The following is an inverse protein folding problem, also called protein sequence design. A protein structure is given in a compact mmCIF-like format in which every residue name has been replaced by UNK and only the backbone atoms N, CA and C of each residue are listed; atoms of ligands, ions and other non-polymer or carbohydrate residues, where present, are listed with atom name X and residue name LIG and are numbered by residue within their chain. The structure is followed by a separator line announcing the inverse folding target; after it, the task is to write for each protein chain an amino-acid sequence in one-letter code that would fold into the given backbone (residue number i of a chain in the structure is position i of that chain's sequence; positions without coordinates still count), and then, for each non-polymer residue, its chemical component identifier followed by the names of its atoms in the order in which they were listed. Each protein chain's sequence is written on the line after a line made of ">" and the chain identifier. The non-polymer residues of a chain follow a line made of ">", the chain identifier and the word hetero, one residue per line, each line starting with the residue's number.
data_IF_154127891786
#
_entry.id   IF_154127891786
#
_cell.length_a   1.000
_cell.length_b   1.000
_cell.length_c   1.000
_cell.angle_alpha   90.00
_cell.angle_beta   90.00
_cell.angle_gamma   90.00
#
_symmetry.space_group_name_H-M   'P 1'
#
loop_
_entity.id
_entity.type
_entity.pdbx_description
1 polymer ?
#
# COMPACT_ATOMS: atom_id res chain seq x y z
N UNK A 1 4.76 12.21 -13.73
CA UNK A 1 4.61 12.41 -12.48
C UNK A 1 4.75 11.70 -11.61
N UNK A 2 5.29 12.08 -10.04
CA UNK A 2 5.17 11.26 -8.87
C UNK A 2 4.12 10.79 -8.45
N UNK A 3 3.87 9.52 -7.90
CA UNK A 3 2.97 9.01 -7.29
C UNK A 3 3.16 8.82 -5.97
N UNK A 4 2.32 9.77 -5.02
CA UNK A 4 2.55 9.65 -3.56
C UNK A 4 4.45 9.73 -3.21
N UNK A 5 5.10 10.35 -4.10
CA UNK A 5 6.58 10.27 -4.05
C UNK A 5 6.69 8.90 -3.65
N UNK A 6 7.09 7.64 -4.08
CA UNK A 6 7.21 6.58 -4.48
C UNK A 6 8.04 6.10 -5.81
N UNK A 7 7.07 6.28 -6.74
CA UNK A 7 7.39 5.98 -7.78
C UNK A 7 6.82 6.91 -9.63
N UNK A 8 7.05 7.32 -10.07
CA UNK A 8 6.32 8.20 -11.12
C UNK A 8 5.62 6.93 -11.66
N UNK A 9 4.79 7.97 -12.65
CA UNK A 9 3.29 6.89 -13.14
C UNK A 9 3.03 5.88 -14.01
N UNK A 10 4.79 6.75 -14.64
CA UNK A 10 5.43 5.90 -15.86
C UNK A 10 5.73 4.48 -15.91
N UNK A 11 6.49 4.36 -14.43
CA UNK A 11 7.16 3.25 -13.77
C UNK A 11 5.89 2.21 -13.17
N UNK A 12 5.03 2.45 -12.61
CA UNK A 12 4.23 1.63 -11.88
C UNK A 12 3.12 1.10 -13.26
N UNK A 13 2.87 1.99 -13.82
CA UNK A 13 1.83 1.25 -15.31
C UNK A 13 2.42 0.37 -15.97
N UNK A 14 4.06 0.53 -16.46
CA UNK A 14 5.19 -0.55 -16.82
C UNK A 14 4.91 -1.38 -15.93
N UNK A 15 5.50 -1.20 -14.96
CA UNK A 15 5.00 -2.38 -14.09
C UNK A 15 4.29 -3.34 -13.96
N UNK A 16 2.61 -2.90 -13.86
CA UNK A 16 1.80 -3.11 -13.38
C UNK A 16 0.91 -3.67 -14.78
N UNK A 17 1.57 -3.29 -16.11
CA UNK A 17 0.57 -3.13 -17.17
C UNK A 17 -0.66 -2.77 -17.03
N UNK A 18 -1.69 -1.78 -15.99
CA UNK A 18 -2.34 -1.22 -15.83
C UNK A 18 -2.26 0.24 -16.03
N UNK A 19 -3.27 0.65 -16.15
CA UNK A 19 -3.46 2.25 -15.86
C UNK A 19 -3.84 2.84 -14.37
N UNK A 20 -3.46 3.70 -14.55
CA UNK A 20 -3.79 4.45 -13.10
C UNK A 20 -4.73 5.47 -13.21
N UNK A 21 -5.90 5.59 -12.90
CA UNK A 21 -6.95 6.34 -13.21
C UNK A 21 -7.13 7.42 -11.88
N UNK A 22 -6.45 7.32 -10.58
CA UNK A 22 -6.27 8.13 -10.19
C UNK A 22 -5.22 7.63 -8.70
N UNK A 23 -5.05 8.38 -8.30
CA UNK A 23 -4.19 8.46 -6.71
C UNK A 23 -4.28 9.25 -5.37
N UNK A 24 -4.85 8.82 -4.23
CA UNK A 24 -4.95 9.27 -3.31
C UNK A 24 -3.75 9.55 -2.10
N UNK A 25 -3.05 10.65 -1.73
CA UNK A 25 -2.27 10.47 -0.25
C UNK A 25 -2.80 11.48 0.95
N UNK A 26 -2.12 10.53 1.69
CA UNK A 26 -3.17 10.90 3.15
C UNK A 26 -1.03 11.16 3.99
N UNK A 27 -0.34 12.57 4.65
CA UNK A 27 0.56 12.04 5.40
C UNK A 27 0.36 12.85 6.65
N UNK A 28 -0.23 12.55 7.65
CA UNK A 28 -0.96 13.33 8.87
C UNK A 28 0.34 12.85 9.81
N UNK A 29 0.90 13.54 10.06
CA UNK A 29 2.07 13.71 11.79
C UNK A 29 0.83 13.03 12.60
N UNK A 30 1.80 12.10 13.82
CA UNK A 30 0.49 11.71 14.46
C UNK A 30 0.85 12.23 16.41
N UNK A 31 -0.26 12.82 16.86
CA UNK A 31 -0.86 13.16 18.10
C UNK A 31 -1.37 11.78 18.91
N UNK A 32 -2.02 10.87 17.92
CA UNK A 32 -3.35 9.77 18.73
C UNK A 32 -3.08 8.50 18.30
N UNK A 33 -2.11 8.00 17.54
CA UNK A 33 -1.84 6.26 17.38
C UNK A 33 -2.39 5.76 16.44
N UNK A 34 -2.01 5.91 15.06
CA UNK A 34 -2.66 4.57 13.88
C UNK A 34 -3.67 5.95 12.89
N UNK A 35 -2.80 6.64 11.69
CA UNK A 35 -1.85 6.12 11.12
C UNK A 35 -0.87 7.00 10.61
N UNK A 36 0.29 6.47 10.31
CA UNK A 36 0.91 7.11 9.06
C UNK A 36 1.09 6.98 7.86
N UNK A 37 1.72 7.98 6.85
CA UNK A 37 1.62 7.80 5.10
C UNK A 37 0.80 6.73 4.73
N UNK A 38 -0.55 7.23 4.27
CA UNK A 38 -1.24 6.40 3.13
C UNK A 38 -1.19 7.18 1.98
N UNK A 39 -0.75 5.97 0.85
CA UNK A 39 -1.06 5.92 -0.66
C UNK A 39 -1.60 4.88 -0.81
N UNK A 40 -3.47 5.46 -1.67
CA UNK A 40 -3.61 4.40 -2.29
C UNK A 40 -3.87 5.10 -3.93
N UNK A 41 -3.59 3.99 -4.67
CA UNK A 41 -3.63 3.84 -6.06
C UNK A 41 -4.89 3.09 -6.75
N UNK A 42 -5.53 3.72 -7.49
CA UNK A 42 -6.60 3.58 -8.30
C UNK A 42 -6.10 2.68 -9.78
N UNK A 43 -6.09 1.53 -10.21
CA UNK A 43 -5.99 0.75 -11.85
C UNK A 43 -7.11 0.14 -12.14
N UNK A 44 -6.93 1.00 -13.40
CA UNK A 44 -8.43 0.36 -14.26
C UNK A 44 -7.82 -1.50 -14.59
N UNK A 45 -8.76 -2.52 -13.68
CA UNK A 45 -8.82 -3.79 -14.21
C UNK A 45 -10.02 -3.96 -14.88
N UNK A 46 -9.61 -5.41 -15.45
CA UNK A 46 -11.10 -6.04 -16.60
C UNK A 46 -12.59 -5.96 -15.83
N UNK A 47 -12.47 -5.55 -14.41
CA UNK A 47 -13.76 -5.98 -13.69
C UNK A 47 -14.38 -4.54 -12.65
N UNK A 48 -13.42 -3.59 -13.18
CA UNK A 48 -13.54 -2.11 -12.29
C UNK A 48 -12.31 -1.73 -12.32
N UNK A 49 -11.51 -0.70 -11.04
CA UNK A 49 -11.60 -0.13 -10.35
C UNK A 49 -10.35 -0.79 -9.13
N UNK A 50 -9.47 -1.31 -9.21
CA UNK A 50 -8.57 -2.44 -8.23
C UNK A 50 -8.13 -0.74 -7.38
N UNK A 51 -8.25 -1.20 -6.43
CA UNK A 51 -7.11 0.10 -4.70
C UNK A 51 -6.01 -1.19 -4.95
N UNK A 52 -4.83 0.06 -4.81
CA UNK A 52 -3.54 -0.99 -3.88
C UNK A 52 -3.48 0.13 -2.90
N UNK A 53 -3.49 -0.18 -1.38
CA UNK A 53 -3.17 0.71 -0.59
C UNK A 53 -1.94 0.41 0.08
N UNK A 54 -0.93 1.33 0.01
CA UNK A 54 0.91 1.04 0.67
C UNK A 54 0.00 2.09 2.02
N UNK A 55 0.32 1.70 3.27
CA UNK A 55 0.45 2.26 4.84
C UNK A 55 1.72 1.89 4.94
N UNK A 56 2.29 3.13 5.44
CA UNK A 56 3.79 3.22 6.03
C UNK A 56 3.44 3.59 7.70
N UNK A 57 4.18 3.32 8.93
CA UNK A 57 3.89 3.30 9.95
C UNK A 57 4.73 3.11 10.99
N UNK A 58 4.83 3.39 12.47
CA UNK A 58 5.69 2.51 12.60
C UNK A 58 5.43 1.27 13.70
N UNK A 59 3.67 0.78 13.60
CA UNK A 59 3.19 0.08 13.80
C UNK A 59 2.37 -0.50 12.71
N UNK A 60 2.19 -2.00 12.50
CA UNK A 60 1.19 -2.70 12.09
C UNK A 60 -0.36 -1.73 12.11
N UNK A 61 -1.14 -1.37 11.37
CA UNK A 61 -2.59 -1.12 11.26
C UNK A 61 -3.67 -2.51 11.61
N UNK A 62 -4.52 -1.73 12.32
CA UNK A 62 -5.76 -2.96 12.17
C UNK A 62 -6.30 -3.40 11.14
N UNK A 63 -6.32 -2.84 9.57
CA UNK A 63 -6.34 -3.32 8.61
C UNK A 63 -5.74 -4.78 8.68
N UNK A 64 -4.58 -4.65 8.99
CA UNK A 64 -4.30 -6.05 9.24
C UNK A 64 -5.11 -7.22 10.40
N UNK A 65 -6.37 -7.46 10.46
CA UNK A 65 -7.70 -7.99 11.28
C UNK A 65 -6.72 -9.10 12.20
N UNK A 66 -6.40 -10.05 11.31
CA UNK A 66 -5.30 -11.10 12.16
C UNK A 66 -4.36 -11.10 13.21
N UNK A 67 -4.03 -9.64 13.49
CA UNK A 67 -2.72 -9.20 14.07
C UNK A 67 -3.12 -7.58 14.77
N UNK A 68 -3.42 -7.95 16.37
CA UNK A 68 -3.95 -6.29 16.81
C UNK A 68 -3.26 -5.36 16.60
N UNK A 69 -3.25 -4.26 16.02
CA UNK A 69 -2.68 -2.77 15.84
C UNK A 69 -1.77 -2.96 17.23
N UNK A 70 -0.50 -2.40 16.88
CA UNK A 70 0.75 -2.15 17.70
C UNK A 70 1.73 -3.15 18.01
N UNK A 71 1.48 -4.54 17.10
CA UNK A 71 1.96 -5.97 17.10
C UNK A 71 3.55 -5.56 16.50
N UNK A 72 4.34 -6.21 16.70
CA UNK A 72 5.72 -6.32 16.02
C UNK A 72 5.94 -7.10 14.51
N UNK A 73 6.60 -7.06 14.04
CA UNK A 73 6.73 -7.76 12.77
C UNK A 73 6.67 -9.25 13.24
N UNK A 74 7.31 -9.40 13.97
CA UNK A 74 8.09 -11.35 14.28
C UNK A 74 6.57 -11.81 15.10
N UNK A 75 5.64 -10.95 15.39
CA UNK A 75 4.48 -11.61 15.74
C UNK A 75 3.17 -11.48 14.39
N UNK A 76 3.36 -10.88 13.63
CA UNK A 76 3.13 -10.83 12.34
C UNK A 76 3.30 -12.14 11.65
N UNK A 77 4.22 -12.00 11.42
CA UNK A 77 5.51 -13.31 10.22
C UNK A 77 5.11 -14.85 11.18
N UNK A 78 4.45 -14.96 12.52
CA UNK A 78 4.52 -16.07 13.04
C UNK A 78 2.75 -15.78 13.33
N UNK A 79 1.85 -15.49 12.31
CA UNK A 79 0.76 -15.56 12.33
C UNK A 79 0.21 -16.84 11.17
N UNK A 80 -1.02 -17.49 12.15
CA UNK A 80 -1.20 -18.77 11.43
C UNK A 80 -1.59 -17.98 9.53
N UNK A 81 -0.77 -19.25 8.82
CA UNK A 81 -0.71 -18.94 7.29
C UNK A 81 0.18 -17.70 6.53
N UNK A 82 1.08 -17.17 7.58
CA UNK A 82 1.79 -16.71 7.30
C UNK A 82 3.36 -17.01 6.35
N UNK A 83 3.22 -16.42 5.06
CA UNK A 83 4.62 -17.09 4.06
C UNK A 83 5.77 -15.90 4.11
N UNK A 84 6.93 -16.15 4.63
CA UNK A 84 8.11 -15.44 4.32
C UNK A 84 7.88 -15.03 3.00
N UNK A 85 8.61 -13.52 2.64
CA UNK A 85 8.66 -12.68 1.65
C UNK A 85 10.58 -12.26 1.21
N UNK A 86 11.17 -12.79 0.59
CA UNK A 86 12.25 -11.95 0.03
C UNK A 86 12.32 -11.27 -0.73
N UNK A 87 12.12 -9.76 -1.10
CA UNK A 87 12.75 -9.08 -2.09
C UNK A 87 14.01 -8.74 -2.00
N UNK A 88 14.77 -8.54 -3.56
CA UNK A 88 16.13 -8.40 -3.58
C UNK A 88 16.41 -7.39 -3.65
N UNK A 89 15.56 -6.22 -4.18
CA UNK A 89 15.84 -4.79 -4.07
C UNK A 89 14.96 -4.24 -2.80
N UNK A 90 14.90 -4.43 -1.78
CA UNK A 90 13.88 -3.73 -0.91
C UNK A 90 14.62 -4.16 0.27
N UNK A 91 15.80 -3.20 1.28
CA UNK A 91 15.53 -3.77 2.22
C UNK A 91 15.21 -4.08 3.67
N UNK A 92 14.99 -4.94 3.93
CA UNK A 92 14.24 -5.74 5.37
C UNK A 92 14.01 -6.80 5.23
N UNK A 93 12.63 -6.84 5.86
CA UNK A 93 12.12 -8.71 6.06
C UNK A 93 10.59 -8.52 5.85
N UNK A 94 10.07 -9.18 4.80
CA UNK A 94 8.78 -9.41 4.37
C UNK A 94 7.66 -10.41 4.67
N UNK A 95 6.56 -10.39 4.69
CA UNK A 95 5.60 -11.60 4.97
C UNK A 95 4.55 -11.21 3.71
N UNK A 96 3.45 -12.22 3.96
CA UNK A 96 2.27 -12.28 3.05
C UNK A 96 1.80 -12.79 3.79
N UNK A 97 0.32 -12.31 4.70
CA UNK A 97 -0.30 -12.81 5.67
C UNK A 97 -1.91 -12.54 4.84
N UNK A 98 -2.54 -13.47 5.04
CA UNK A 98 -4.38 -13.43 4.77
C UNK A 98 -5.01 -12.19 5.94
N UNK A 99 -5.47 -11.40 5.09
CA UNK A 99 -7.06 -10.24 6.64
C UNK A 99 -7.79 -11.41 6.56
N UNK A 100 -8.94 -11.41 7.12
CA UNK A 100 -9.99 -11.21 7.59
C UNK A 100 -11.16 -12.36 6.56
N UNK A 101 -10.88 -11.49 5.35
CA UNK A 101 -11.78 -11.49 4.20
C UNK A 101 -10.95 -12.51 3.69
N UNK A 102 -9.89 -13.07 3.74
CA UNK A 102 -8.49 -14.24 2.85
C UNK A 102 -7.69 -14.03 2.14
N UNK A 103 -7.60 -12.27 1.83
CA UNK A 103 -6.92 -11.53 0.78
C UNK A 103 -5.40 -10.86 1.62
N UNK A 104 -4.83 -11.40 -0.07
CA UNK A 104 -3.49 -11.17 0.77
C UNK A 104 -3.29 -9.57 0.99
N UNK A 105 -2.31 -9.77 2.27
CA UNK A 105 -1.87 -8.44 2.86
C UNK A 105 -0.01 -8.72 3.07
N UNK A 106 0.48 -7.96 1.94
CA UNK A 106 2.01 -8.08 1.97
C UNK A 106 2.07 -6.92 3.37
N UNK A 107 2.89 -7.65 4.22
CA UNK A 107 3.64 -6.75 5.26
C UNK A 107 5.05 -6.80 5.54
N UNK A 108 6.01 -5.60 5.72
CA UNK A 108 7.16 -5.32 5.45
C UNK A 108 7.70 -4.64 6.63
N UNK A 109 9.09 -4.86 7.28
CA UNK A 109 9.32 -4.30 8.56
C UNK A 109 10.93 -3.82 7.81
N UNK A 110 11.55 -2.15 7.55
CA UNK A 110 12.79 -1.59 7.26
C UNK A 110 13.74 -2.07 8.59
N UNK A 111 15.21 -2.27 7.96
CA UNK A 111 15.73 -2.20 8.93
C UNK A 111 16.40 -0.99 9.73
N UNK A 112 16.36 -1.50 11.03
CA UNK A 112 17.64 -0.01 11.51
C UNK A 112 16.32 0.83 12.03
N UNK A 113 15.29 0.60 12.02
CA UNK A 113 13.89 1.59 12.10
C UNK A 113 13.06 1.24 13.13
N UNK A 114 11.62 1.73 13.46
CA UNK A 114 10.47 1.13 14.00
C UNK A 114 9.75 1.09 12.65
N UNK A 115 9.80 1.65 11.28
CA UNK A 115 9.24 1.51 10.13
C UNK A 115 8.74 0.41 9.71
N UNK A 116 7.20 0.29 9.63
CA UNK A 116 7.06 -1.02 9.18
C UNK A 116 5.78 -0.31 7.87
N UNK A 117 5.67 -1.01 6.50
CA UNK A 117 4.51 -0.96 5.57
C UNK A 117 3.73 -1.95 5.54
N UNK A 118 2.30 -1.93 5.06
CA UNK A 118 1.75 -2.74 4.37
C UNK A 118 1.65 -2.35 2.97
N UNK A 119 1.21 -3.63 2.38
CA UNK A 119 0.59 -3.36 0.84
C UNK A 119 -0.66 -4.24 0.75
N UNK A 120 -2.09 -4.29 0.50
CA UNK A 120 -3.33 -4.66 0.28
C UNK A 120 -3.99 -4.22 -1.64
N UNK A 121 -4.01 -5.57 -1.63
CA UNK A 121 -5.16 -5.09 -2.87
C UNK A 121 -6.70 -5.00 -2.71
N UNK A 122 -7.60 -4.64 -3.26
CA UNK A 122 -8.66 -4.38 -3.19
C UNK A 122 -9.79 -4.60 -4.19
N UNK A 123 -9.91 -5.35 -4.61
CA UNK A 123 -11.45 -5.27 -6.10
C UNK A 123 -12.77 -5.39 -5.09
N UNK A 124 -13.15 -4.15 -6.74
CA UNK A 124 -14.94 -3.92 -6.14
C UNK A 124 -15.62 -5.30 -6.64
N UNK A 125 -14.96 -5.89 -7.46
CA UNK A 125 -15.90 -7.05 -7.68
C UNK A 125 -15.00 -8.47 -7.66
N UNK A 126 -14.59 -8.96 -6.25
CA UNK A 126 -13.76 -9.92 -5.93
C UNK A 126 -14.10 -11.32 -6.63
N UNK A 127 -13.21 -12.11 -7.82
CA UNK A 127 -13.58 -13.44 -8.37
C UNK A 127 -14.11 -14.40 -7.46
N UNK A 128 -15.06 -14.95 -7.82
CA UNK A 128 -15.85 -16.13 -7.26
C UNK A 128 -14.42 -17.37 -7.12
N UNK A 129 -13.86 -17.80 -5.74
CA UNK A 129 -13.16 -19.17 -5.76
C UNK A 129 -12.33 -18.68 -4.74
N UNK A 130 -11.37 -19.22 -4.03
CA UNK A 130 -10.48 -19.34 -2.58
C UNK A 130 -9.87 -18.15 -3.03
N UNK A 131 -9.89 -17.30 -2.47
CA UNK A 131 -9.11 -16.06 -2.12
C UNK A 131 -7.68 -16.10 -1.32
N UNK A 132 -7.07 -16.94 -0.83
CA UNK A 132 -5.63 -17.27 -0.75
C UNK A 132 -4.59 -16.91 -1.35
N UNK A 133 -3.87 -15.98 -1.13
CA UNK A 133 -2.86 -15.65 -2.08
C UNK A 133 -2.97 -15.33 -3.35
N UNK A 134 -4.24 -14.92 -3.67
CA UNK A 134 -4.60 -14.68 -5.03
C UNK A 134 -3.59 -12.51 -4.63
N UNK A 135 -3.10 -12.30 -5.80
CA UNK A 135 -2.32 -11.09 -5.90
C UNK A 135 -1.18 -11.02 -5.07
N UNK A 136 -0.43 -11.78 -4.83
CA UNK A 136 1.31 -12.09 -4.14
C UNK A 136 1.65 -11.20 -4.93
N UNK A 137 1.84 -12.15 -6.52
CA UNK A 137 2.87 -11.72 -7.59
C UNK A 137 2.89 -10.17 -8.05
N UNK A 138 1.33 -9.90 -7.74
CA UNK A 138 0.69 -8.38 -8.21
C UNK A 138 1.55 -7.19 -6.69
N UNK A 139 1.22 -7.96 -6.02
CA UNK A 139 1.53 -6.59 -4.38
C UNK A 139 3.39 -6.96 -4.10
N UNK A 140 3.76 -8.45 -4.47
CA UNK A 140 5.29 -8.30 -4.66
C UNK A 140 5.97 -7.20 -5.72
N UNK A 141 5.67 -7.25 -6.92
CA UNK A 141 6.15 -6.78 -7.64
C UNK A 141 5.99 -5.12 -7.92
N UNK A 142 4.88 -4.81 -7.23
CA UNK A 142 4.37 -3.10 -7.14
C UNK A 142 5.18 -3.27 -5.48
N UNK A 143 5.59 -3.39 -4.68
CA UNK A 143 6.24 -3.52 -3.53
C UNK A 143 7.37 -3.12 -4.28
N UNK A 144 8.36 -4.05 -4.79
CA UNK A 144 9.89 -3.83 -5.62
C UNK A 144 9.96 -2.61 -5.87
N UNK A 145 8.90 -2.15 -6.58
CA UNK A 145 9.02 -0.59 -7.21
C UNK A 145 9.47 0.59 -6.23
N UNK A 146 8.13 0.43 -5.25
CA UNK A 146 7.84 1.40 -4.38
C UNK A 146 8.20 1.52 -3.24
N UNK A 147 8.32 0.14 -2.48
CA UNK A 147 8.99 -0.47 -1.42
C UNK A 147 9.75 0.50 -0.81
N UNK A 148 11.01 0.59 -1.84
CA UNK A 148 12.69 1.27 -1.46
C UNK A 148 12.35 3.04 -0.56
N UNK A 149 11.53 3.88 -1.27
CA UNK A 149 11.10 5.17 -1.54
C UNK A 149 9.92 5.08 -0.22
N UNK A 150 9.14 4.30 0.23
CA UNK A 150 8.50 4.34 1.23
C UNK A 150 8.57 5.08 2.38
N UNK A 151 9.66 4.79 3.26
CA UNK A 151 9.98 5.35 4.50
C UNK A 151 10.27 6.49 4.52
N UNK A 152 10.94 7.48 2.98
CA UNK A 152 11.47 8.65 2.44
C UNK A 152 9.90 9.39 2.44
N UNK A 153 8.80 9.01 1.85
CA UNK A 153 7.94 9.37 1.28
C UNK A 153 6.89 9.13 2.77
N UNK A 154 7.50 8.81 3.35
CA UNK A 154 6.58 8.96 4.91
C UNK A 154 7.04 10.36 5.88
N UNK A 155 8.06 10.20 5.94
CA UNK A 155 8.70 11.30 6.57
C UNK A 155 8.39 12.69 5.21
N UNK A 156 7.84 12.94 4.85
CA UNK A 156 7.56 14.26 4.01
C UNK A 156 6.68 15.32 4.14
N UNK A 157 6.32 16.11 4.13
CA UNK A 157 5.34 17.12 4.57
C UNK A 157 4.27 16.45 5.04
N UNK A 158 3.78 17.00 6.00
CA UNK A 158 1.98 16.81 6.49
C UNK A 158 0.77 17.43 5.35
N UNK A 159 0.41 16.54 5.22
CA UNK A 159 -0.62 16.29 3.83
C UNK A 159 -2.07 15.84 4.57
N UNK A 160 -3.04 16.26 4.55
CA UNK A 160 -4.53 15.46 3.98
C UNK A 160 -4.82 15.00 2.59
N UNK A 161 -5.79 13.80 2.84
CA UNK A 161 -6.36 13.24 2.06
C UNK A 161 -6.26 14.42 0.68
N UNK A 162 -5.37 13.81 -0.32
CA UNK A 162 -4.89 14.61 -1.90
C UNK A 162 -5.17 14.04 -2.84
N UNK A 163 -6.32 13.61 -3.78
CA UNK A 163 -6.93 13.11 -4.89
C UNK A 163 -5.93 13.76 -6.12
N UNK A 164 -5.09 13.00 -6.81
CA UNK A 164 -4.75 13.11 -8.10
C UNK A 164 -5.37 12.19 -9.25
N UNK A 165 -5.25 12.96 -10.82
CA UNK A 165 -5.03 14.57 -10.74
C UNK A 165 -5.97 15.31 -10.55
N UNK A 166 -5.92 16.43 -9.78
CA UNK A 166 -7.17 17.12 -9.18
C UNK A 166 -7.96 18.17 -10.25
N UNK A 167 -9.25 17.43 -10.07
CA UNK A 167 -10.16 17.92 -10.93
C UNK A 167 -10.30 19.15 -11.31
N UNK A 168 -9.73 19.50 -12.64
CA UNK A 168 -9.64 20.65 -12.60
C UNK A 168 -11.52 21.37 -13.39
N UNK A 169 -12.63 20.41 -13.04
CA UNK A 169 -13.61 20.82 -13.36
C UNK A 169 -14.32 21.84 -12.32
N UNK A 170 -13.72 22.28 -11.39
CA UNK A 170 -14.06 23.59 -10.49
C UNK A 170 -13.68 25.13 -10.93
N UNK A 171 -12.44 24.27 -11.51
CA UNK A 171 -11.74 26.05 -12.26
C UNK A 171 -12.83 26.56 -13.65
N UNK A 172 -13.74 26.89 -13.05
CA UNK A 172 -14.52 27.92 -14.15
C UNK A 172 -13.84 29.26 -13.88
N UNK A 173 -13.17 29.47 -14.38
CA UNK A 173 -13.00 31.28 -14.50
C UNK A 173 -14.57 31.92 -14.86
N UNK A 174 -14.85 32.60 -13.91
CA UNK A 174 -16.25 33.52 -14.17
C UNK A 174 -15.46 34.87 -14.69
N UNK A 175 -15.89 34.93 -16.15
CA UNK A 175 -15.97 36.45 -17.01
C UNK A 175 -16.16 37.76 -16.18
#
# INVERSE_FOLDING_TARGET
>A
MSVCGLATVDQIQQNTGRQIEEFTINNSSHRSGIFGFECQIYMVSQRGIDTFALEVSTTFSDSVRTVPAASTFEKVAAAPNAEPVTLDSVPGQGAVIPDDDGRAVLVWSYPDTDTVATLKRTHPRPPAGPRLFQDVADLEDLFTLIGPAAPQAADGPEQSWSMYPTDDRNSAPTP
#
